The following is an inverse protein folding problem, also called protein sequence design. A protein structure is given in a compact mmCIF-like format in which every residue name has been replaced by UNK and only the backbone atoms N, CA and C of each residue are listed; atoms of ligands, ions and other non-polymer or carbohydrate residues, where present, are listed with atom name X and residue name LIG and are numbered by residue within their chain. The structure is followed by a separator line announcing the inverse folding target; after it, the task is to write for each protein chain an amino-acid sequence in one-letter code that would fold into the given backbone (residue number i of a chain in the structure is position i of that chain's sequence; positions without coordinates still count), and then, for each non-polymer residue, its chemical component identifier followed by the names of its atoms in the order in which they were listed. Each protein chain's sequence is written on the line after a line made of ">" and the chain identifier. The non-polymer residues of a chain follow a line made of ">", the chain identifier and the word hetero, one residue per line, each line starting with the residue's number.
data_IF_889348193711
#
_entry.id   IF_889348193711
#
_cell.length_a   1.000
_cell.length_b   1.000
_cell.length_c   1.000
_cell.angle_alpha   90.00
_cell.angle_beta   90.00
_cell.angle_gamma   90.00
#
_symmetry.space_group_name_H-M   'P 1'
#
loop_
_entity.id
_entity.type
_entity.pdbx_description
1 polymer ?
#
# COMPACT_ATOMS: atom_id res chain seq x y z
N UNK A 1 17.01 2.83 -31.16
CA UNK A 1 16.29 3.10 -29.77
C UNK A 1 16.79 3.23 -28.65
N UNK A 2 17.66 4.02 -27.74
CA UNK A 2 18.41 3.32 -26.36
C UNK A 2 17.07 2.93 -25.64
N UNK A 3 17.40 1.92 -25.08
CA UNK A 3 16.59 1.85 -23.94
C UNK A 3 16.84 2.31 -22.32
N UNK A 4 15.83 3.01 -22.35
CA UNK A 4 15.99 4.14 -21.23
C UNK A 4 15.82 3.64 -19.90
N UNK A 5 16.81 3.11 -19.28
CA UNK A 5 17.17 2.68 -17.97
C UNK A 5 16.49 3.64 -16.86
N UNK A 6 14.92 2.64 -16.77
CA UNK A 6 14.05 2.82 -15.58
C UNK A 6 15.20 2.59 -14.24
N UNK A 7 15.02 3.22 -13.00
CA UNK A 7 15.19 3.14 -11.83
C UNK A 7 14.96 1.79 -11.17
N UNK A 8 15.36 0.81 -11.26
CA UNK A 8 15.22 -0.56 -10.45
C UNK A 8 15.47 -0.23 -8.72
N UNK A 9 14.43 -0.47 -8.07
CA UNK A 9 14.60 -0.40 -6.79
C UNK A 9 14.62 -2.22 -6.33
N UNK A 10 14.31 -2.50 -6.86
CA UNK A 10 14.52 -4.15 -6.36
C UNK A 10 15.47 -5.41 -7.76
N UNK A 11 15.98 -5.92 -7.31
CA UNK A 11 15.99 -6.96 -8.82
C UNK A 11 14.92 -8.24 -8.66
N UNK A 12 15.30 -8.55 -10.05
CA UNK A 12 13.81 -9.62 -10.36
C UNK A 12 14.25 -10.97 -8.96
N UNK A 13 15.19 -11.20 -9.02
CA UNK A 13 15.43 -12.25 -7.64
C UNK A 13 15.03 -11.90 -6.50
N UNK A 14 15.15 -10.58 -6.00
CA UNK A 14 14.26 -10.65 -4.64
C UNK A 14 13.50 -9.96 -4.77
N UNK A 15 12.55 -9.59 -5.69
CA UNK A 15 11.02 -9.94 -5.99
C UNK A 15 10.20 -11.22 -6.02
N UNK A 16 10.99 -12.17 -6.78
CA UNK A 16 10.59 -13.37 -6.59
C UNK A 16 11.11 -14.23 -5.50
N UNK A 17 11.98 -14.04 -4.49
CA UNK A 17 12.20 -14.23 -2.91
C UNK A 17 11.40 -13.82 -2.10
N UNK A 18 10.55 -12.30 -2.50
CA UNK A 18 9.98 -11.84 -1.26
C UNK A 18 8.13 -12.14 -1.76
N UNK A 19 7.91 -12.47 -3.21
CA UNK A 19 6.69 -12.89 -3.21
C UNK A 19 6.29 -14.14 -2.75
N UNK A 20 6.86 -14.46 -1.63
CA UNK A 20 6.18 -15.55 -0.49
C UNK A 20 4.80 -15.37 -0.06
N UNK A 21 3.89 -15.82 -0.83
CA UNK A 21 2.47 -16.34 -0.56
C UNK A 21 1.39 -15.25 -1.04
N UNK A 22 0.95 -15.45 -2.61
CA UNK A 22 -0.30 -15.22 -2.62
C UNK A 22 -0.45 -15.57 -4.28
N UNK A 23 -1.07 -16.81 -5.10
CA UNK A 23 -1.50 -17.31 -6.11
C UNK A 23 -2.34 -16.47 -6.54
N UNK A 24 -2.98 -14.91 -5.58
CA UNK A 24 -3.74 -14.16 -5.92
C UNK A 24 -3.72 -12.60 -5.54
N UNK A 25 -4.53 -11.25 -5.90
CA UNK A 25 -4.00 -10.13 -5.75
C UNK A 25 -3.88 -10.06 -4.41
N UNK A 26 -2.71 -9.37 -4.61
CA UNK A 26 -1.87 -8.45 -3.67
C UNK A 26 -2.94 -7.34 -2.78
N UNK A 27 -3.27 -7.17 -2.23
CA UNK A 27 -4.13 -6.23 -1.08
C UNK A 27 -3.77 -5.52 -0.19
N UNK A 28 -3.56 -4.33 -0.32
CA UNK A 28 -2.27 -3.30 0.64
C UNK A 28 -3.33 -2.00 1.45
N UNK A 29 -3.59 -2.29 2.47
CA UNK A 29 -4.49 -1.27 3.61
C UNK A 29 -3.24 0.09 3.52
N UNK A 30 -4.11 1.16 3.42
CA UNK A 30 -3.03 2.27 4.05
C UNK A 30 -4.15 2.91 4.91
N UNK A 31 -3.93 2.82 5.86
CA UNK A 31 -5.16 3.59 6.90
C UNK A 31 -4.58 4.11 8.14
N UNK A 32 -4.69 5.19 8.46
CA UNK A 32 -4.48 6.12 9.32
C UNK A 32 -5.58 7.35 9.92
N UNK A 33 -6.03 7.02 11.27
CA UNK A 33 -6.93 8.31 11.79
C UNK A 33 -6.41 9.39 11.80
N UNK A 34 -7.74 10.52 11.97
CA UNK A 34 -7.86 12.19 11.41
C UNK A 34 -6.61 12.54 12.28
N UNK A 35 -5.98 13.36 11.15
CA UNK A 35 -4.16 14.08 11.49
C UNK A 35 -3.37 13.32 10.64
N UNK A 36 -3.23 11.95 9.96
CA UNK A 36 -2.33 11.59 9.25
C UNK A 36 -1.87 12.61 8.27
N UNK A 37 -0.82 13.66 8.49
CA UNK A 37 -0.44 13.91 7.08
C UNK A 37 0.88 12.59 6.39
N UNK A 38 0.92 13.09 5.51
CA UNK A 38 1.67 12.08 4.17
C UNK A 38 0.94 10.33 4.23
N UNK A 39 0.36 10.74 5.09
CA UNK A 39 -0.76 8.81 4.45
C UNK A 39 -0.83 8.86 2.86
N UNK A 40 -1.54 9.54 2.01
CA UNK A 40 -1.96 9.37 0.70
C UNK A 40 -0.56 9.79 -0.10
N UNK A 41 0.37 10.74 0.37
CA UNK A 41 1.88 10.70 0.13
C UNK A 41 2.36 8.99 0.02
N UNK A 42 2.15 8.11 1.34
CA UNK A 42 2.83 6.71 1.24
C UNK A 42 2.29 5.71 0.07
N UNK A 43 0.61 5.87 -0.12
CA UNK A 43 0.04 5.14 -0.82
C UNK A 43 0.44 5.33 -2.29
N UNK A 44 0.52 6.72 -3.07
CA UNK A 44 1.04 6.99 -4.20
C UNK A 44 2.35 6.70 -4.31
N UNK A 45 3.23 6.78 -3.23
CA UNK A 45 5.03 6.57 -3.52
C UNK A 45 4.89 4.99 -3.72
N UNK A 46 4.13 4.50 -2.76
CA UNK A 46 3.68 2.56 -2.80
C UNK A 46 3.51 2.51 -4.27
N UNK A 47 2.55 2.85 -4.88
CA UNK A 47 1.60 2.71 -6.12
C UNK A 47 2.96 3.23 -7.44
N UNK A 48 3.53 3.92 -7.10
CA UNK A 48 4.73 3.88 -8.09
C UNK A 48 6.14 3.28 -7.93
N UNK A 49 6.48 2.96 -6.94
CA UNK A 49 7.69 1.42 -6.05
C UNK A 49 6.80 0.61 -7.29
N UNK A 50 5.51 -0.05 -6.29
CA UNK A 50 5.39 -1.35 -6.86
C UNK A 50 5.49 -1.66 -8.32
N UNK A 51 4.69 -0.35 -9.25
CA UNK A 51 4.82 -0.38 -10.78
C UNK A 51 6.58 -0.70 -11.38
N UNK A 52 7.50 -0.56 -10.30
CA UNK A 52 8.28 -0.85 -11.08
C UNK A 52 9.22 -2.26 -10.81
N UNK A 53 8.57 -2.94 -10.20
CA UNK A 53 8.78 -4.38 -9.84
C UNK A 53 9.01 -5.28 -10.80
N UNK A 54 8.14 -5.08 -11.81
CA UNK A 54 7.72 -6.47 -13.04
C UNK A 54 7.28 -5.71 -14.57
N UNK A 55 7.85 -6.73 -14.86
CA UNK A 55 7.25 -6.28 -16.80
C UNK A 55 5.85 -6.85 -16.57
N UNK A 56 4.47 -5.99 -16.67
CA UNK A 56 3.33 -6.18 -16.71
C UNK A 56 2.66 -6.64 -15.69
N UNK A 57 2.23 -5.03 -14.84
CA UNK A 57 1.44 -5.19 -13.61
C UNK A 57 0.22 -4.71 -13.99
N UNK A 58 -0.76 -5.23 -13.35
CA UNK A 58 -2.41 -4.55 -12.96
C UNK A 58 -2.09 -3.96 -11.85
N UNK A 59 -2.14 -2.34 -11.14
CA UNK A 59 -2.20 -1.91 -10.44
C UNK A 59 -3.56 -1.21 -10.26
N UNK A 60 -4.42 -1.15 -8.92
CA UNK A 60 -5.79 -0.64 -8.70
C UNK A 60 -5.28 0.07 -7.72
N UNK A 61 -5.97 1.40 -7.80
CA UNK A 61 -5.67 2.67 -6.24
C UNK A 61 -6.79 2.86 -5.94
N UNK A 62 -7.35 2.60 -4.58
CA UNK A 62 -8.75 2.77 -4.20
C UNK A 62 -8.80 4.11 -3.54
N UNK A 63 -9.76 5.38 -3.52
CA UNK A 63 -9.49 6.50 -2.33
C UNK A 63 -10.65 6.91 -2.62
N UNK A 64 -11.40 7.34 -1.02
CA UNK A 64 -12.14 8.04 -1.00
C UNK A 64 -11.86 9.52 -0.03
N UNK A 65 -10.64 10.12 -0.59
CA UNK A 65 -10.41 10.89 0.06
C UNK A 65 -10.81 12.08 0.08
N UNK A 66 -11.53 12.66 0.98
CA UNK A 66 -12.08 14.32 0.70
C UNK A 66 -11.40 15.19 -0.21
N UNK A 67 -10.54 14.85 -0.37
CA UNK A 67 -9.68 16.72 -1.00
C UNK A 67 -9.29 16.31 -2.21
N UNK A 68 -9.62 14.70 -2.81
CA UNK A 68 -9.54 14.17 -4.12
C UNK A 68 -8.22 14.48 -4.85
N UNK A 69 -6.99 14.11 -3.49
CA UNK A 69 -5.94 14.33 -4.07
C UNK A 69 -5.22 12.98 -4.95
N UNK A 70 -5.13 12.05 -4.72
CA UNK A 70 -4.67 10.78 -5.47
C UNK A 70 -5.55 11.48 -6.77
N UNK A 71 -6.95 11.18 -6.98
CA UNK A 71 -7.39 12.11 -8.31
C UNK A 71 -7.37 12.48 -9.20
N UNK A 72 -6.81 14.11 -8.29
CA UNK A 72 -6.21 15.13 -8.65
C UNK A 72 -4.83 14.59 -9.62
N UNK A 73 -3.93 14.08 -9.41
CA UNK A 73 -2.95 13.28 -9.43
C UNK A 73 -2.97 12.61 -10.73
N UNK A 74 -3.76 11.44 -10.37
CA UNK A 74 -3.48 10.06 -11.38
C UNK A 74 -4.78 9.92 -12.42
N UNK A 75 -4.48 11.12 -13.02
CA UNK A 75 -4.74 11.67 -14.66
C UNK A 75 -4.29 10.51 -15.62
N UNK A 76 -5.36 10.03 -16.62
CA UNK A 76 -4.89 9.14 -17.66
C UNK A 76 -3.13 9.56 -18.40
N UNK A 77 -3.05 10.73 -18.70
CA UNK A 77 -2.05 11.57 -19.25
C UNK A 77 -1.06 11.28 -17.97
N UNK A 78 -1.36 11.79 -17.27
CA UNK A 78 -0.01 11.51 -16.05
C UNK A 78 0.14 9.73 -15.88
N UNK A 79 -0.53 9.03 -15.44
CA UNK A 79 -0.57 7.31 -15.56
C UNK A 79 0.27 6.52 -16.77
N UNK A 80 -0.27 6.84 -18.06
CA UNK A 80 0.11 6.98 -19.08
C UNK A 80 2.18 7.32 -19.56
N UNK A 81 2.01 8.49 -18.67
CA UNK A 81 3.32 8.62 -18.58
C UNK A 81 4.50 8.46 -17.61
N UNK A 82 4.03 8.48 -16.63
CA UNK A 82 4.58 7.90 -15.32
C UNK A 82 4.85 6.53 -15.05
N UNK A 83 4.05 6.30 -15.50
CA UNK A 83 4.51 4.49 -15.06
C UNK A 83 5.06 3.67 -16.38
N UNK A 84 5.62 2.65 -16.00
CA UNK A 84 6.61 1.76 -17.35
C UNK A 84 5.67 1.11 -17.99
N UNK A 85 6.32 1.34 -19.44
CA UNK A 85 5.17 0.56 -20.22
C UNK A 85 5.37 -0.54 -19.83
N UNK A 86 3.96 -1.69 -20.23
CA UNK A 86 3.46 -3.07 -19.52
C UNK A 86 2.50 -2.71 -18.17
N UNK A 87 3.04 -1.22 -17.40
CA UNK A 87 1.85 -1.17 -16.23
C UNK A 87 0.87 -0.63 -16.71
N UNK A 88 -0.65 -1.25 -16.24
CA UNK A 88 -1.95 -0.80 -16.04
C UNK A 88 -2.38 -0.46 -14.82
N UNK A 89 -2.27 1.06 -14.82
CA UNK A 89 -2.85 1.46 -13.69
C UNK A 89 -4.04 2.28 -13.81
N UNK A 90 -5.07 1.77 -12.90
CA UNK A 90 -6.29 2.51 -12.58
C UNK A 90 -6.85 3.12 -11.28
N UNK A 91 -6.81 4.25 -11.07
CA UNK A 91 -7.29 4.83 -9.92
C UNK A 91 -8.80 4.68 -9.95
N UNK A 92 -9.34 4.10 -9.12
CA UNK A 92 -10.93 4.37 -8.49
C UNK A 92 -11.06 5.39 -7.36
N UNK A 93 -11.29 6.52 -7.66
CA UNK A 93 -11.41 7.71 -6.92
C UNK A 93 -12.65 8.14 -6.72
N UNK A 94 -13.47 8.07 -5.91
CA UNK A 94 -14.96 8.49 -5.49
C UNK A 94 -14.74 10.05 -5.34
N UNK A 95 -15.98 10.67 -6.31
CA UNK A 95 -15.88 12.32 -6.43
C UNK A 95 -16.83 12.69 -5.55
N UNK A 96 -16.75 13.53 -4.72
CA UNK A 96 -17.21 14.31 -3.91
C UNK A 96 -17.80 13.24 -2.57
N UNK A 97 -16.86 12.67 -2.27
CA UNK A 97 -17.21 11.90 -1.51
C UNK A 97 -17.54 11.95 0.34
N UNK A 98 -17.29 13.52 0.62
CA UNK A 98 -17.51 14.03 1.59
C UNK A 98 -19.00 14.04 1.47
N UNK A 99 -19.89 14.11 0.41
CA UNK A 99 -21.38 14.17 0.43
C UNK A 99 -22.19 13.01 0.06
N UNK A 100 -21.36 11.28 0.19
CA UNK A 100 -22.07 10.45 0.32
C UNK A 100 -21.84 9.61 1.45
N UNK A 101 -22.77 8.67 1.32
CA UNK A 101 -22.56 7.55 2.66
C UNK A 101 -21.97 6.52 2.30
N UNK A 102 -21.10 6.08 2.97
CA UNK A 102 -20.55 4.72 3.52
C UNK A 102 -20.90 3.87 2.36
N UNK A 103 -21.89 3.39 2.72
CA UNK A 103 -22.61 2.77 1.58
C UNK A 103 -22.61 2.51 -0.10
N UNK A 104 -23.07 4.18 -0.24
CA UNK A 104 -22.81 4.74 -1.72
C UNK A 104 -21.27 4.79 -1.82
N UNK A 105 -20.72 5.24 -1.44
CA UNK A 105 -18.78 5.03 -1.58
C UNK A 105 -18.54 3.58 -2.20
N UNK A 106 -18.98 2.79 -1.00
CA UNK A 106 -18.46 1.23 -1.38
C UNK A 106 -19.25 0.46 -2.18
N UNK A 107 -20.62 1.07 -2.57
CA UNK A 107 -21.41 0.32 -4.39
C UNK A 107 -20.74 1.18 -5.38
N UNK A 108 -19.89 2.46 -5.18
CA UNK A 108 -19.23 2.87 -5.95
C UNK A 108 -18.10 2.15 -6.69
N UNK A 109 -17.39 1.54 -5.91
CA UNK A 109 -15.71 1.45 -5.16
C UNK A 109 -16.39 -0.18 -6.00
N UNK A 110 -17.17 -1.00 -5.60
CA UNK A 110 -17.85 -2.18 -5.68
C UNK A 110 -18.09 -2.27 -7.68
N UNK A 111 -18.88 -1.51 -8.04
CA UNK A 111 -19.36 -1.35 -9.24
C UNK A 111 -18.21 -1.36 -10.08
N UNK A 112 -16.71 -0.52 -10.30
CA UNK A 112 -15.74 -0.48 -10.96
C UNK A 112 -14.84 -1.79 -10.61
N UNK A 113 -14.89 -2.14 -9.52
CA UNK A 113 -14.16 -3.40 -8.89
C UNK A 113 -14.57 -4.80 -8.81
N UNK A 114 -14.18 -5.87 -9.96
CA UNK A 114 -14.66 -7.55 -9.95
C UNK A 114 -14.55 -8.04 -9.20
N UNK A 115 -15.39 -9.19 -8.45
CA UNK A 115 -14.70 -9.95 -7.54
C UNK A 115 -15.91 -10.92 -7.47
N UNK A 116 -16.00 -12.42 -6.95
CA UNK A 116 -16.78 -13.30 -7.22
C UNK A 116 -17.58 -13.40 -7.76
N UNK A 117 -19.29 -13.42 -7.17
CA UNK A 117 -20.53 -13.70 -7.89
C UNK A 117 -20.28 -12.37 -8.86
N UNK A 118 -19.80 -11.43 -8.70
CA UNK A 118 -19.85 -9.80 -9.48
C UNK A 118 -19.45 -10.31 -10.49
N UNK A 119 -18.34 -10.83 -10.54
CA UNK A 119 -17.12 -11.42 -12.04
C UNK A 119 -18.21 -12.15 -12.73
N UNK A 120 -18.70 -12.92 -12.02
CA UNK A 120 -20.02 -14.05 -13.15
C UNK A 120 -21.13 -13.49 -13.54
N UNK A 121 -21.51 -12.62 -12.68
CA UNK A 121 -23.02 -11.71 -13.18
C UNK A 121 -22.31 -10.94 -14.42
N UNK A 122 -21.46 -9.80 -14.52
CA UNK A 122 -20.86 -9.38 -15.44
C UNK A 122 -20.29 -9.70 -16.39
N UNK A 123 -19.43 -11.12 -16.42
CA UNK A 123 -18.92 -12.07 -17.52
C UNK A 123 -20.66 -12.69 -18.48
N UNK A 124 -21.66 -13.13 -17.73
CA UNK A 124 -22.71 -13.50 -17.80
C UNK A 124 -23.34 -11.90 -18.99
N UNK A 125 -23.78 -11.61 -18.48
CA UNK A 125 -24.39 -10.16 -18.91
C UNK A 125 -23.67 -9.35 -20.40
N UNK A 126 -22.37 -9.53 -20.59
CA UNK A 126 -21.70 -9.40 -21.54
C UNK A 126 -21.12 -10.45 -23.06
N UNK A 127 -21.74 -11.82 -22.48
CA UNK A 127 -21.65 -12.76 -23.22
C UNK A 127 -20.14 -13.45 -23.23
N UNK A 128 -19.16 -12.86 -22.02
CA UNK A 128 -18.09 -13.53 -22.02
C UNK A 128 -18.23 -14.90 -21.57
N UNK A 129 -17.57 -15.66 -22.22
CA UNK A 129 -17.07 -16.73 -21.24
C UNK A 129 -16.06 -16.23 -20.14
N UNK A 130 -16.19 -17.61 -18.98
CA UNK A 130 -15.02 -17.62 -18.10
C UNK A 130 -14.72 -18.85 -17.31
N UNK A 131 -13.44 -19.24 -17.28
CA UNK A 131 -13.14 -20.61 -16.79
C UNK A 131 -12.73 -20.49 -15.16
N UNK A 132 -12.96 -21.68 -15.11
CA UNK A 132 -12.42 -21.57 -13.37
C UNK A 132 -11.31 -20.96 -13.21
N UNK A 133 -10.07 -21.34 -13.95
CA UNK A 133 -9.00 -20.90 -14.02
C UNK A 133 -8.98 -19.07 -13.70
N UNK A 134 -9.62 -18.70 -14.74
CA UNK A 134 -10.29 -16.95 -14.81
C UNK A 134 -11.02 -16.61 -12.80
N UNK A 135 -11.15 -17.68 -12.10
CA UNK A 135 -11.62 -17.40 -10.81
C UNK A 135 -10.67 -17.49 -9.61
N UNK A 136 -9.26 -18.28 -9.91
CA UNK A 136 -8.10 -18.27 -9.08
C UNK A 136 -7.70 -16.86 -8.56
N UNK A 137 -7.84 -15.63 -8.67
CA UNK A 137 -7.62 -14.35 -8.21
C UNK A 137 -8.96 -14.06 -7.54
N UNK A 138 -8.26 -12.73 -6.67
CA UNK A 138 -9.31 -12.63 -6.34
C UNK A 138 -10.40 -11.17 -6.69
N UNK A 139 -9.24 -10.48 -7.49
CA UNK A 139 -10.11 -8.86 -7.89
C UNK A 139 -9.51 -9.01 -9.77
N UNK A 140 -10.36 -8.60 -10.17
CA UNK A 140 -10.79 -7.95 -11.72
C UNK A 140 -10.87 -6.70 -12.10
N UNK A 141 -10.51 -6.55 -13.39
CA UNK A 141 -11.35 -5.05 -13.54
C UNK A 141 -11.16 -5.37 -15.20
N UNK A 142 -12.47 -4.73 -15.61
CA UNK A 142 -12.67 -4.60 -16.83
C UNK A 142 -11.82 -3.91 -18.09
N UNK A 143 -11.30 -4.04 -18.94
CA UNK A 143 -10.64 -3.28 -20.00
C UNK A 143 -10.66 -3.84 -20.85
N UNK A 144 -11.04 -2.56 -21.70
CA UNK A 144 -11.35 -2.39 -23.48
C UNK A 144 -11.94 -4.00 -24.07
N UNK A 145 -12.77 -4.71 -22.60
CA UNK A 145 -13.69 -5.66 -23.06
C UNK A 145 -13.14 -7.02 -22.71
N UNK A 146 -12.23 -7.05 -22.31
CA UNK A 146 -11.32 -7.84 -21.77
C UNK A 146 -11.26 -8.10 -20.24
N UNK A 147 -11.64 -8.92 -19.34
CA UNK A 147 -11.13 -9.26 -18.11
C UNK A 147 -10.00 -9.75 -17.88
N UNK A 148 -9.57 -8.55 -16.58
CA UNK A 148 -7.76 -8.62 -16.42
C UNK A 148 -7.99 -8.74 -15.02
N UNK A 149 -7.13 -10.09 -14.69
CA UNK A 149 -6.79 -9.99 -13.04
C UNK A 149 -5.91 -8.63 -12.62
N UNK A 150 -6.31 -8.40 -11.62
CA UNK A 150 -5.26 -7.38 -10.49
C UNK A 150 -4.24 -7.92 -9.46
N UNK A 151 -3.00 -7.59 -10.08
CA UNK A 151 -1.83 -7.57 -9.14
C UNK A 151 -1.52 -7.24 -7.68
N UNK A 152 -1.89 -6.14 -7.86
CA UNK A 152 -2.07 -5.37 -6.75
C UNK A 152 -3.21 -4.14 -6.26
N UNK A 153 -3.66 -4.72 -5.33
CA UNK A 153 -4.65 -3.19 -4.75
C UNK A 153 -4.49 -2.94 -3.78
N UNK A 154 -4.67 -1.37 -3.73
CA UNK A 154 -3.99 -0.65 -2.78
C UNK A 154 -5.49 0.60 -2.21
N UNK A 155 -5.35 0.30 -1.28
CA UNK A 155 -6.44 1.19 -0.37
C UNK A 155 -6.16 2.11 0.33
N UNK A 156 -6.44 3.64 -0.03
CA UNK A 156 -6.20 4.67 0.16
C UNK A 156 -7.12 5.58 1.16
N UNK A 157 -7.25 4.76 2.57
CA UNK A 157 -8.33 5.29 3.26
C UNK A 157 -8.21 6.68 4.29
N UNK A 158 -9.00 7.50 4.10
CA UNK A 158 -8.65 8.85 4.18
C UNK A 158 -8.68 9.05 5.61
N UNK A 159 -8.34 9.18 6.98
CA UNK A 159 -8.60 9.50 8.56
C UNK A 159 -9.38 10.29 8.63
N UNK A 160 -10.96 9.92 9.34
CA UNK A 160 -11.60 10.69 9.93
C UNK A 160 -12.98 10.66 9.20
N UNK A 161 -13.13 10.03 8.04
CA UNK A 161 -13.99 9.44 7.52
C UNK A 161 -14.84 8.13 7.26
N UNK A 162 -13.66 7.25 7.61
CA UNK A 162 -13.93 5.83 7.51
C UNK A 162 -14.95 5.23 6.36
N UNK A 163 -14.70 6.15 4.63
CA UNK A 163 -15.88 5.76 4.27
C UNK A 163 -16.05 4.30 3.27
N UNK A 164 -14.85 3.68 3.64
CA UNK A 164 -14.08 2.50 2.45
C UNK A 164 -14.23 1.76 3.60
N UNK A 165 -15.20 0.61 3.33
CA UNK A 165 -15.40 -0.69 4.62
C UNK A 165 -14.25 -1.54 3.68
N UNK A 166 -13.27 -2.03 4.59
CA UNK A 166 -12.00 -2.86 3.98
C UNK A 166 -12.89 -4.17 4.62
N UNK A 167 -14.05 -4.59 5.40
CA UNK A 167 -14.47 -5.57 5.91
C UNK A 167 -15.47 -6.60 4.51
N UNK A 168 -15.89 -6.40 3.78
CA UNK A 168 -15.89 -6.74 2.60
C UNK A 168 -14.82 -6.84 1.54
N UNK A 169 -13.92 -6.52 1.38
CA UNK A 169 -12.79 -7.27 0.89
C UNK A 169 -12.14 -8.69 1.28
N UNK A 170 -12.45 -9.20 0.25
CA UNK A 170 -12.42 -11.04 0.56
C UNK A 170 -10.84 -11.22 1.62
N UNK A 171 -11.34 -10.90 2.53
CA UNK A 171 -10.05 -10.98 3.82
C UNK A 171 -8.98 -11.75 3.67
N UNK A 172 -9.05 -13.00 2.51
CA UNK A 172 -8.59 -14.00 2.05
C UNK A 172 -7.76 -13.37 1.76
N UNK A 173 -7.56 -12.36 1.11
CA UNK A 173 -6.45 -11.13 0.01
C UNK A 173 -5.71 -10.52 0.71
N UNK A 174 -6.22 -9.81 1.95
CA UNK A 174 -5.21 -8.93 2.52
C UNK A 174 -3.81 -9.35 3.16
N UNK A 175 -3.02 -8.54 2.62
CA UNK A 175 -1.50 -8.48 2.07
C UNK A 175 -1.02 -7.78 3.54
N UNK A 176 -1.03 -6.62 3.28
CA UNK A 176 -0.80 -5.92 4.42
C UNK A 176 -1.46 -4.69 5.00
N UNK A 177 -1.06 -3.76 6.07
CA UNK A 177 -1.60 -2.68 6.15
C UNK A 177 -0.32 -1.85 6.98
N UNK A 178 -0.69 -1.05 6.45
CA UNK A 178 0.38 0.50 6.40
C UNK A 178 -0.45 1.74 7.45
N UNK A 179 0.11 2.13 8.06
CA UNK A 179 -0.04 3.43 9.24
C UNK A 179 0.77 4.16 8.99
N UNK A 180 0.71 5.61 9.03
CA UNK A 180 1.62 6.50 8.81
C UNK A 180 2.01 7.35 9.98
N UNK A 181 2.60 7.98 10.94
CA UNK A 181 2.71 8.90 11.81
C UNK A 181 3.87 10.35 11.31
N UNK A 182 2.94 11.48 11.19
CA UNK A 182 4.01 12.83 11.39
C UNK A 182 5.25 12.98 12.58
N UNK A 183 6.27 13.10 11.93
CA UNK A 183 7.44 13.22 12.76
C UNK A 183 6.77 14.81 14.17
N UNK A 184 7.54 14.35 15.29
CA UNK A 184 6.98 15.37 16.43
C UNK A 184 5.52 15.73 16.34
N UNK A 185 4.50 15.01 15.84
CA UNK A 185 3.11 15.24 16.53
C UNK A 185 2.04 13.81 17.11
N UNK A 186 2.44 14.26 18.34
CA UNK A 186 2.08 13.31 19.29
C UNK A 186 -0.14 12.73 18.78
N UNK A 187 -0.54 13.37 18.50
CA UNK A 187 -1.83 13.38 17.79
C UNK A 187 -2.16 12.00 16.65
N UNK A 188 -0.90 12.66 15.98
CA UNK A 188 -0.26 11.48 14.53
C UNK A 188 -0.07 10.43 14.82
N UNK A 189 1.09 10.50 16.44
CA UNK A 189 1.55 9.22 16.57
C UNK A 189 0.37 8.43 17.36
N UNK A 190 -0.37 8.45 18.42
CA UNK A 190 -1.41 8.19 18.70
C UNK A 190 -2.71 7.77 17.94
N UNK A 191 -2.41 7.78 17.00
CA UNK A 191 -3.69 7.70 16.20
C UNK A 191 -3.14 6.71 14.93
N UNK A 192 -1.84 6.85 14.64
CA UNK A 192 -1.17 5.89 13.95
C UNK A 192 -0.84 4.32 14.81
N UNK A 193 -0.61 4.82 16.00
CA UNK A 193 -0.84 3.23 17.48
C UNK A 193 -2.03 2.82 16.87
N UNK A 194 -3.09 3.49 17.39
CA UNK A 194 -4.22 3.53 17.50
C UNK A 194 -4.91 2.24 16.27
N UNK A 195 -4.34 2.82 14.59
CA UNK A 195 -4.38 2.44 13.79
C UNK A 195 -4.23 0.84 13.62
N UNK A 196 -2.81 0.52 14.51
CA UNK A 196 -2.07 -0.89 13.90
C UNK A 196 -3.44 -1.82 15.66
N UNK A 197 -3.72 -1.27 16.45
CA UNK A 197 -4.33 -1.81 17.07
C UNK A 197 -5.89 -2.75 16.82
N UNK A 198 -6.49 -1.31 16.02
CA UNK A 198 -7.66 -1.66 15.49
C UNK A 198 -7.61 -2.85 14.32
N UNK A 199 -6.60 -2.32 13.46
CA UNK A 199 -6.24 -3.81 13.05
C UNK A 199 -5.84 -4.72 13.26
N UNK A 200 -4.95 -5.16 14.57
CA UNK A 200 -5.05 -6.22 14.97
C UNK A 200 -5.96 -7.03 15.91
N UNK A 201 -7.04 -6.68 16.36
CA UNK A 201 -8.32 -6.67 16.39
C UNK A 201 -8.77 -7.10 15.45
N UNK A 202 -8.91 -6.54 14.44
CA UNK A 202 -9.97 -7.40 12.98
C UNK A 202 -9.20 -8.68 12.25
N UNK A 203 -7.68 -8.06 12.45
CA UNK A 203 -6.93 -9.53 12.17
C UNK A 203 -7.20 -11.01 12.90
N UNK A 204 -7.57 -10.55 14.26
CA UNK A 204 -7.91 -11.59 15.77
C UNK A 204 -9.29 -11.93 15.63
N UNK A 205 -10.21 -10.90 15.08
CA UNK A 205 -11.33 -11.25 14.90
C UNK A 205 -11.96 -12.17 13.34
N UNK A 206 -11.05 -11.76 12.88
CA UNK A 206 -11.21 -12.67 11.18
C UNK A 206 -10.09 -13.97 10.94
N UNK A 207 -9.21 -14.13 12.31
CA UNK A 207 -8.76 -15.52 12.30
C UNK A 207 -9.22 -16.53 13.01
N UNK A 208 -10.04 -15.82 14.10
CA UNK A 208 -11.18 -16.72 15.27
C UNK A 208 -12.47 -17.37 14.01
N UNK A 209 -12.89 -16.35 13.02
CA UNK A 209 -13.70 -16.66 11.94
C UNK A 209 -13.21 -17.42 11.29
N UNK A 210 -12.43 -17.72 10.32
CA UNK A 210 -11.31 -18.68 9.85
C UNK A 210 -11.39 -20.01 10.66
N UNK A 211 -10.74 -20.45 11.42
CA UNK A 211 -10.60 -21.36 12.56
C UNK A 211 -12.06 -21.62 12.24
N UNK A 212 -12.66 -21.40 13.14
CA UNK A 212 -14.17 -22.03 13.06
C UNK A 212 -14.77 -22.36 12.09
N UNK A 213 -14.57 -22.11 10.72
CA UNK A 213 -15.54 -22.32 9.23
C UNK A 213 -14.61 -23.56 9.03
N UNK A 214 -13.08 -23.50 9.35
CA UNK A 214 -12.46 -24.70 9.24
C UNK A 214 -12.57 -26.01 10.00
N UNK A 215 -13.47 -25.56 11.51
CA UNK A 215 -13.65 -27.02 12.39
C UNK A 215 -12.56 -26.52 13.60
N UNK A 216 -12.26 -25.89 13.79
CA UNK A 216 -11.32 -25.48 14.99
C UNK A 216 -11.94 -25.10 15.68
N UNK A 217 -12.36 -25.55 17.00
CA UNK A 217 -12.95 -25.01 18.46
C UNK A 217 -11.58 -23.76 19.29
N UNK A 218 -11.94 -22.84 18.40
CA UNK A 218 -10.79 -21.55 18.83
C UNK A 218 -10.65 -21.79 20.39
N UNK A 219 -11.65 -21.62 21.02
CA UNK A 219 -11.49 -21.41 22.77
C UNK A 219 -10.77 -22.22 23.36
N UNK A 220 -10.10 -23.12 22.60
CA UNK A 220 -9.28 -24.37 23.39
C UNK A 220 -7.98 -24.44 22.36
N UNK A 221 -7.40 -23.28 21.67
CA UNK A 221 -6.56 -23.10 21.09
C UNK A 221 -5.58 -22.45 22.24
N UNK A 222 -4.10 -23.14 22.60
CA UNK A 222 -3.58 -22.04 23.32
C UNK A 222 -2.79 -20.75 22.77
N UNK A 223 -2.60 -20.05 23.18
CA UNK A 223 -2.37 -18.49 22.63
C UNK A 223 -1.42 -17.72 21.75
N UNK A 224 -0.20 -19.09 21.88
CA UNK A 224 1.10 -19.19 21.67
C UNK A 224 0.77 -20.12 19.84
N UNK A 225 0.03 -21.02 20.21
CA UNK A 225 -0.70 -21.86 19.15
C UNK A 225 -1.27 -20.60 17.83
N UNK A 226 -2.25 -20.29 18.71
CA UNK A 226 -3.05 -19.27 18.13
C UNK A 226 -2.55 -18.13 17.15
N UNK A 227 -1.41 -17.29 17.95
CA UNK A 227 -0.15 -16.54 17.29
C UNK A 227 -0.11 -17.22 16.47
N UNK A 228 0.71 -18.36 16.29
CA UNK A 228 1.50 -18.90 14.98
C UNK A 228 0.61 -18.90 14.11
N UNK A 229 -0.75 -20.01 13.66
CA UNK A 229 -1.91 -19.48 13.05
C UNK A 229 -2.08 -18.38 12.43
N UNK A 230 -2.64 -17.13 13.43
CA UNK A 230 -2.41 -16.26 12.48
C UNK A 230 -1.19 -15.59 12.05
N UNK A 231 0.11 -15.79 12.35
CA UNK A 231 1.06 -15.24 11.22
C UNK A 231 1.36 -15.73 9.89
N UNK A 232 0.50 -17.53 9.72
CA UNK A 232 0.27 -18.36 8.89
C UNK A 232 -0.81 -17.53 7.62
N UNK A 233 -1.81 -16.90 8.44
CA UNK A 233 -2.68 -16.40 7.44
C UNK A 233 -1.65 -15.06 6.67
N UNK A 234 -1.06 -14.43 7.62
CA UNK A 234 -0.22 -13.55 7.08
C UNK A 234 -0.33 -12.11 6.56
N UNK A 235 -0.95 -11.20 7.84
CA UNK A 235 -0.61 -10.13 7.30
C UNK A 235 0.82 -9.38 7.89
N UNK A 236 1.18 -8.57 6.86
CA UNK A 236 2.60 -7.46 7.27
C UNK A 236 1.62 -6.48 7.68
N UNK A 237 2.38 -5.84 8.96
CA UNK A 237 2.39 -4.23 9.47
C UNK A 237 3.29 -3.62 9.05
N UNK A 238 3.23 -2.34 8.75
CA UNK A 238 4.21 -1.46 8.38
C UNK A 238 3.62 -0.36 8.98
N UNK A 239 4.78 0.65 10.09
CA UNK A 239 4.53 1.74 10.36
C UNK A 239 5.50 2.86 9.72
N UNK A 240 4.96 4.09 9.07
CA UNK A 240 6.15 5.00 8.74
C UNK A 240 6.41 6.02 9.90
N UNK A 241 7.36 6.23 10.09
CA UNK A 241 7.53 7.61 10.38
C UNK A 241 7.87 8.53 9.54
N UNK A 242 7.10 9.30 9.36
CA UNK A 242 7.27 10.27 7.94
C UNK A 242 7.83 11.96 9.19
N UNK A 243 9.28 11.93 8.38
CA UNK A 243 9.81 13.31 8.85
C UNK A 243 9.31 14.19 7.89
N UNK A 244 9.05 15.22 8.78
CA UNK A 244 8.51 16.54 7.91
C UNK A 244 9.63 17.72 8.46
N UNK A 245 11.09 17.59 8.67
CA UNK A 245 12.06 18.58 8.36
C UNK A 245 13.12 17.90 8.19
N UNK A 246 13.86 18.88 7.23
CA UNK A 246 15.63 19.11 6.43
C UNK A 246 16.10 18.74 7.75
N UNK A 247 17.29 17.65 8.23
CA UNK A 247 18.09 17.68 9.42
C UNK A 247 18.13 16.44 9.30
N UNK A 248 19.07 16.14 10.81
CA UNK A 248 19.86 14.77 11.43
C UNK A 248 17.94 14.41 11.95
N UNK A 249 18.18 13.60 12.33
CA UNK A 249 16.66 13.05 13.18
C UNK A 249 17.09 13.10 14.61
N UNK A 250 16.08 13.78 15.52
CA UNK A 250 16.42 13.38 16.81
C UNK A 250 16.19 11.78 17.21
N UNK A 251 17.06 11.17 18.05
CA UNK A 251 16.51 9.53 18.12
C UNK A 251 15.52 9.77 19.25
N UNK A 252 15.18 10.59 19.60
CA UNK A 252 14.09 10.04 21.33
C UNK A 252 12.81 9.87 20.33
N UNK A 253 12.49 10.68 20.02
CA UNK A 253 11.24 10.40 19.49
C UNK A 253 10.74 8.98 18.68
N UNK A 254 11.45 8.90 17.62
CA UNK A 254 11.23 7.30 16.87
C UNK A 254 11.67 6.36 17.97
N UNK A 255 12.53 6.54 19.04
CA UNK A 255 12.74 5.62 19.41
C UNK A 255 11.80 5.01 20.84
N UNK A 256 10.92 6.57 21.04
CA UNK A 256 9.60 5.93 21.50
C UNK A 256 8.76 5.59 20.94
N UNK A 257 8.34 5.96 19.78
CA UNK A 257 7.49 5.16 18.91
C UNK A 257 8.09 3.82 19.17
N UNK A 258 9.19 3.22 19.10
CA UNK A 258 9.56 2.15 18.62
C UNK A 258 9.23 1.56 19.83
N UNK A 259 9.33 1.82 21.12
CA UNK A 259 8.87 1.05 22.55
C UNK A 259 7.10 1.06 22.54
N UNK A 260 6.45 2.06 22.03
CA UNK A 260 5.47 1.34 21.76
C UNK A 260 4.79 0.66 20.94
N UNK A 261 6.02 0.49 19.77
CA UNK A 261 5.61 -0.34 18.73
C UNK A 261 5.92 -2.02 19.04
N UNK A 262 6.81 -2.39 19.88
CA UNK A 262 7.05 -3.16 20.56
C UNK A 262 6.19 -3.90 21.64
N UNK A 263 5.32 -2.81 22.16
CA UNK A 263 4.24 -3.45 23.26
C UNK A 263 2.99 -4.09 22.75
N UNK A 264 2.54 -3.02 21.59
CA UNK A 264 1.44 -3.30 20.47
C UNK A 264 2.25 -5.10 20.02
N UNK A 265 3.51 -5.46 19.46
CA UNK A 265 3.95 -6.68 18.58
C UNK A 265 3.62 -7.96 20.12
N UNK A 266 3.98 -7.66 21.31
CA UNK A 266 3.89 -8.46 22.46
C UNK A 266 2.33 -8.64 22.60
N UNK A 267 1.56 -7.37 22.97
CA UNK A 267 0.28 -7.66 23.50
C UNK A 267 -0.46 -8.32 22.09
N UNK A 268 -0.36 -7.69 20.99
CA UNK A 268 -1.33 -8.92 19.84
C UNK A 268 -0.64 -10.16 18.72
N UNK A 269 0.48 -10.58 19.26
CA UNK A 269 1.50 -10.85 18.52
C UNK A 269 1.71 -10.93 17.29
N UNK A 270 1.95 -9.69 16.92
CA UNK A 270 2.12 -9.64 15.68
C UNK A 270 3.56 -8.98 15.39
N UNK A 271 4.15 -8.74 14.16
CA UNK A 271 5.19 -8.30 13.68
C UNK A 271 4.88 -6.74 13.13
N UNK A 272 5.62 -6.12 13.72
CA UNK A 272 5.46 -4.49 12.99
C UNK A 272 6.69 -3.45 12.26
N UNK A 273 6.56 -3.53 10.61
CA UNK A 273 8.28 -2.79 10.25
C UNK A 273 8.03 -1.63 10.52
N UNK A 274 8.78 -1.04 11.11
CA UNK A 274 9.51 0.14 11.61
C UNK A 274 9.89 1.07 10.28
N UNK A 275 9.43 2.07 9.59
CA UNK A 275 10.26 2.24 8.46
C UNK A 275 10.31 4.12 8.59
N UNK A 276 11.54 4.97 8.08
CA UNK A 276 11.36 6.25 8.27
C UNK A 276 11.37 6.32 6.85
N UNK A 277 10.51 7.61 6.88
CA UNK A 277 10.57 8.01 5.60
C UNK A 277 11.07 9.06 5.90
N UNK A 278 12.30 9.71 4.48
CA UNK A 278 12.49 11.37 4.78
C UNK A 278 11.83 12.10 4.02
N UNK A 279 12.32 13.40 4.42
CA UNK A 279 11.82 14.60 3.92
C UNK A 279 12.28 15.01 3.23
N UNK A 280 11.67 14.95 2.08
CA UNK A 280 12.20 15.02 0.24
C UNK A 280 11.37 15.96 -0.20
N UNK A 281 11.97 17.23 -0.84
CA UNK A 281 11.31 17.78 -1.52
C UNK A 281 11.47 18.01 -2.97
N UNK A 282 9.86 17.19 -3.24
CA UNK A 282 9.86 16.83 -4.96
C UNK A 282 9.19 18.25 -5.78
N UNK A 283 8.69 18.96 -4.97
CA UNK A 283 8.21 20.51 -5.76
C UNK A 283 8.61 20.67 -6.96
N UNK A 284 9.43 20.59 -7.41
CA UNK A 284 9.81 20.78 -8.96
C UNK A 284 9.66 19.61 -10.19
N UNK A 285 9.43 18.51 -9.28
CA UNK A 285 9.20 17.25 -10.03
C UNK A 285 7.58 17.28 -10.47
N UNK A 286 6.75 17.64 -8.95
CA UNK A 286 5.15 17.57 -9.30
C UNK A 286 5.01 18.60 -9.87
N UNK A 287 5.69 20.12 -10.16
CA UNK A 287 5.30 21.26 -10.80
C UNK A 287 5.49 20.98 -12.51
N UNK A 288 5.88 19.77 -12.63
CA UNK A 288 6.56 19.00 -14.15
C UNK A 288 5.59 17.66 -14.36
N UNK A 289 4.64 17.64 -13.39
CA UNK A 289 3.60 16.22 -13.52
C UNK A 289 4.86 15.36 -13.94
N UNK A 290 5.80 15.21 -13.00
CA UNK A 290 6.72 14.30 -13.01
C UNK A 290 6.70 13.31 -11.24
N UNK A 291 6.96 11.88 -11.67
CA UNK A 291 7.10 11.00 -10.42
C UNK A 291 8.18 11.54 -9.59
N UNK A 292 8.17 11.02 -8.03
CA UNK A 292 8.85 10.94 -7.36
C UNK A 292 9.93 10.35 -8.03
N UNK A 293 9.92 9.24 -8.00
CA UNK A 293 10.77 7.92 -8.47
C UNK A 293 11.39 8.38 -10.14
N UNK A 294 10.95 9.53 -10.75
CA UNK A 294 11.74 10.10 -12.38
C UNK A 294 13.13 9.98 -12.04
N UNK A 295 13.73 9.56 -12.76
CA UNK A 295 15.14 9.82 -13.01
C UNK A 295 15.62 11.17 -14.32
N UNK A 296 16.94 11.06 -14.45
CA UNK A 296 16.99 12.30 -15.09
C UNK A 296 16.93 12.05 -16.29
N UNK A 297 17.40 10.72 -17.08
CA UNK A 297 17.05 10.47 -17.87
C UNK A 297 15.67 9.97 -18.59
N UNK A 298 15.05 9.05 -17.63
CA UNK A 298 13.14 9.09 -17.94
C UNK A 298 12.93 10.77 -18.45
N UNK A 299 13.06 11.63 -17.38
CA UNK A 299 12.42 13.29 -17.68
C UNK A 299 13.02 13.87 -18.96
N UNK A 300 14.37 13.59 -19.23
CA UNK A 300 14.51 14.07 -20.61
C UNK A 300 14.01 13.01 -21.83
N UNK A 301 13.82 11.66 -21.34
CA UNK A 301 13.32 11.18 -22.75
C UNK A 301 11.78 11.95 -22.84
N UNK A 302 11.24 12.25 -21.68
CA UNK A 302 10.05 13.39 -21.83
C UNK A 302 9.42 14.04 -22.50
N UNK A 303 10.66 14.91 -22.58
CA UNK A 303 10.90 16.52 -23.32
C UNK A 303 11.56 17.53 -22.00
N UNK A 304 11.66 17.39 -20.96
CA UNK A 304 11.99 17.71 -19.53
C UNK A 304 13.20 18.64 -19.73
N UNK A 305 13.57 19.48 -19.77
CA UNK A 305 15.06 20.58 -19.25
C UNK A 305 15.45 20.13 -17.63
N UNK A 306 16.17 19.27 -17.34
CA UNK A 306 16.01 18.89 -15.71
C UNK A 306 16.94 19.49 -15.07
N UNK A 307 17.85 20.42 -15.60
CA UNK A 307 18.76 21.31 -15.24
C UNK A 307 19.28 20.85 -13.94
N UNK A 308 19.66 21.98 -12.69
CA UNK A 308 19.48 21.76 -11.45
C UNK A 308 18.42 20.45 -10.57
N UNK A 309 17.36 20.44 -11.39
CA UNK A 309 16.61 19.50 -10.45
C UNK A 309 16.75 18.48 -10.00
N UNK A 310 16.54 18.17 -8.61
CA UNK A 310 16.89 16.86 -7.89
C UNK A 310 16.07 16.11 -8.22
N UNK A 311 16.66 14.93 -9.23
CA UNK A 311 15.90 13.61 -9.19
C UNK A 311 15.97 12.41 -8.30
N UNK A 312 15.28 11.50 -8.37
CA UNK A 312 15.88 10.49 -7.34
C UNK A 312 17.15 9.97 -7.25
N UNK A 313 18.14 10.04 -8.12
CA UNK A 313 19.37 9.70 -8.29
C UNK A 313 20.24 10.48 -7.46
N UNK A 314 19.57 11.89 -6.90
CA UNK A 314 19.97 12.75 -6.05
C UNK A 314 19.76 12.61 -4.50
N UNK A 315 18.57 11.66 -4.57
CA UNK A 315 17.68 11.20 -3.13
C UNK A 315 17.98 10.01 -2.96
N UNK A 316 19.28 9.27 -2.74
CA UNK A 316 19.43 7.72 -2.29
C UNK A 316 18.84 7.90 -0.82
N UNK A 317 18.68 8.21 0.03
CA UNK A 317 17.58 7.80 1.08
C UNK A 317 16.86 7.60 0.85
N UNK A 318 15.81 8.29 -0.19
CA UNK A 318 14.69 8.35 -0.35
C UNK A 318 14.34 6.79 -1.56
N UNK A 319 15.19 6.25 -2.46
CA UNK A 319 15.31 5.19 -2.45
C UNK A 319 15.46 4.20 -1.94
N UNK A 320 15.99 4.02 -1.14
CA UNK A 320 16.42 3.21 -0.05
C UNK A 320 15.46 3.40 0.58
N UNK A 321 14.73 4.01 1.26
CA UNK A 321 13.41 4.16 2.01
C UNK A 321 12.35 3.01 0.88
N UNK A 322 12.00 3.83 -0.38
CA UNK A 322 11.38 2.84 -1.46
C UNK A 322 11.49 1.44 -1.46
N UNK A 323 12.67 0.78 -1.66
CA UNK A 323 13.08 -0.32 -1.34
C UNK A 323 12.88 -0.90 -0.30
N UNK A 324 12.97 -0.76 1.04
CA UNK A 324 12.54 -1.11 2.14
C UNK A 324 10.80 -1.20 2.31
N UNK A 325 10.32 0.10 1.87
CA UNK A 325 8.65 -0.27 1.80
C UNK A 325 8.38 -0.97 1.20
N UNK A 326 9.12 -1.28 -0.09
CA UNK A 326 8.07 -2.29 -0.91
C UNK A 326 8.56 -3.83 -0.34
N UNK A 327 9.44 -4.01 0.21
CA UNK A 327 9.94 -5.09 1.24
C UNK A 327 8.70 -5.55 2.01
N UNK A 328 8.91 -4.55 2.84
CA UNK A 328 7.99 -4.48 3.96
C UNK A 328 6.21 -5.20 3.28
N UNK A 329 5.99 -4.68 2.76
CA UNK A 329 4.43 -4.91 1.81
C UNK A 329 4.46 -6.46 1.12
N UNK A 330 5.65 -6.60 1.30
CA UNK A 330 6.63 -8.02 0.50
C UNK A 330 6.85 -9.18 1.10
N UNK A 331 6.60 -8.86 2.88
CA UNK A 331 6.72 -9.93 3.08
C UNK A 331 8.25 -10.04 4.22
N UNK A 332 8.89 -8.78 3.16
CA UNK A 332 10.43 -9.05 3.37
C UNK A 332 10.37 -7.75 5.27
N UNK A 333 10.88 -8.76 5.88
CA UNK A 333 10.84 -7.78 7.58
C UNK A 333 12.33 -7.00 7.29
N UNK A 334 11.83 -5.30 7.85
CA UNK A 334 12.84 -4.63 7.44
C UNK A 334 12.80 -3.43 9.01
N UNK A 335 12.33 -4.14 9.80
CA UNK A 335 11.84 -2.91 11.10
C UNK A 335 13.88 -3.41 11.58
N UNK A 336 14.23 -4.17 11.76
CA UNK A 336 15.30 -4.39 12.44
C UNK A 336 16.54 -2.91 12.27
N UNK A 337 16.63 -2.80 11.33
CA UNK A 337 17.71 -1.88 10.08
C UNK A 337 17.33 -0.62 10.99
N UNK A 338 15.71 0.33 10.82
CA UNK A 338 15.67 1.29 11.39
C UNK A 338 15.71 1.50 13.01
N UNK A 339 15.45 0.36 13.57
CA UNK A 339 15.37 0.51 15.57
C UNK A 339 17.10 0.73 15.81
N UNK A 340 18.09 -0.17 14.84
CA UNK A 340 19.38 0.15 15.11
C UNK A 340 20.02 1.27 14.71
N UNK A 341 18.70 2.22 14.10
CA UNK A 341 19.29 3.64 13.50
C UNK A 341 18.92 4.72 15.08
N UNK A 342 17.61 3.73 15.85
CA UNK A 342 17.31 4.67 16.59
C UNK A 342 17.79 4.78 17.95
N UNK A 343 18.78 3.61 17.97
CA UNK A 343 19.34 2.99 19.82
C UNK A 343 20.80 4.20 20.13
N UNK A 344 20.96 5.65 18.89
CA UNK A 344 21.96 5.58 19.38
C UNK A 344 23.26 4.94 19.21
N UNK A 345 24.46 5.36 18.40
CA UNK A 345 25.95 4.56 18.19
C UNK A 345 26.37 5.04 20.36
#
# INVERSE_FOLDING_TARGET
>A
MTKIKQIQLLTKKEVNDLEVKNDSTTTLIVRSKKGGCAKTTSATSLAHGLARLGEKLNIVYVTADVNEGAKRLFTEEYCKTQFPKGVYFKSIAIKDAWKKSTSKINREIAAELLADERLIEHAKAKGLEITEEDLENTFYLERDGEIQKVDYLIYDIAGGVDQIETDQIARDSLNGFITVELANDLDSKNNALDSIRDMALEEIAYTKRFLTAQGYDVEKIPQDKFNAMKEQIGFTYTYIYSKNYQGAMSVSDPRETVAELKKLEEEFGIKIDFLILPCVKFNELKKRGLSYLTTREEAKAQGHSIGRVKTIEKHPEFKEFMSDFIKSVLGGYTANKYELMTKGR
#
